data_IF_754005301839
#
_entry.id   IF_754005301839
#
_cell.length_a   1.000
_cell.length_b   1.000
_cell.length_c   1.000
_cell.angle_alpha   90.00
_cell.angle_beta   90.00
_cell.angle_gamma   90.00
#
_symmetry.space_group_name_H-M   'P 1'
#
loop_
_entity.id
_entity.type
_entity.pdbx_description
1 polymer ?
#
# COMPACT_ATOMS: atom_id res chain seq x y z
N UNK A 1 5.07 -14.18 7.59
CA UNK A 1 6.09 -14.09 6.33
C UNK A 1 6.04 -12.75 6.50
N UNK A 2 6.57 -11.48 6.72
CA UNK A 2 6.98 -10.11 5.88
C UNK A 2 7.70 -10.21 5.10
N UNK A 3 7.09 -9.68 3.46
CA UNK A 3 8.41 -9.37 2.28
C UNK A 3 8.94 -8.71 1.99
N UNK A 4 9.64 -7.86 3.65
CA UNK A 4 10.07 -7.06 3.42
C UNK A 4 11.67 -7.26 2.61
N UNK A 5 12.26 -6.56 1.77
CA UNK A 5 13.12 -6.95 1.05
C UNK A 5 13.97 -7.66 0.05
N UNK A 6 12.08 -9.04 -0.10
CA UNK A 6 12.59 -9.66 -1.59
C UNK A 6 11.60 -8.92 -2.65
N UNK A 7 12.27 -8.98 -3.56
CA UNK A 7 11.80 -8.86 -5.46
C UNK A 7 9.76 -9.38 -4.97
N UNK A 8 8.96 -9.02 -5.40
CA UNK A 8 7.64 -9.88 -5.76
C UNK A 8 8.26 -10.90 -6.93
N UNK A 9 7.81 -11.82 -6.72
CA UNK A 9 7.53 -13.25 -7.67
C UNK A 9 6.55 -13.24 -8.29
N UNK A 10 6.21 -12.76 -9.64
CA UNK A 10 5.23 -12.69 -10.70
C UNK A 10 4.11 -14.69 -10.61
N UNK A 11 4.73 -15.39 -10.50
CA UNK A 11 4.31 -16.43 -10.23
C UNK A 11 3.37 -16.95 -9.10
N UNK A 12 3.48 -16.05 -7.90
CA UNK A 12 2.96 -16.20 -6.38
C UNK A 12 1.54 -15.41 -6.63
N UNK A 13 0.78 -16.11 -5.68
CA UNK A 13 -0.54 -15.46 -5.07
C UNK A 13 -0.55 -14.40 -3.76
N UNK A 14 -0.46 -13.60 -3.74
CA UNK A 14 -0.40 -12.87 -2.42
C UNK A 14 -2.11 -12.58 -2.17
N UNK A 15 -1.98 -12.47 -0.67
CA UNK A 15 -3.71 -11.74 -0.18
C UNK A 15 -3.29 -10.81 0.71
N UNK A 16 -3.79 -9.51 0.36
CA UNK A 16 -3.25 -8.31 0.80
C UNK A 16 -5.03 -8.11 1.23
N UNK A 17 -4.39 -6.80 2.80
CA UNK A 17 -5.66 -6.53 3.54
C UNK A 17 -5.81 -4.76 2.87
N UNK A 18 -7.01 -4.21 2.62
CA UNK A 18 -7.06 -2.85 2.14
C UNK A 18 -8.46 -2.46 2.54
N UNK A 19 -9.08 -1.03 2.77
CA UNK A 19 -9.82 -0.42 2.70
C UNK A 19 -11.06 -0.66 1.18
N UNK A 20 -12.58 -0.62 1.52
CA UNK A 20 -13.14 -0.76 0.34
C UNK A 20 -13.13 -0.06 -0.72
N UNK A 21 -13.03 1.16 -0.37
CA UNK A 21 -12.13 2.50 -1.26
C UNK A 21 -11.48 1.86 -2.48
N UNK A 22 -10.57 1.30 -2.31
CA UNK A 22 -9.59 0.60 -3.01
C UNK A 22 -9.57 -0.67 -3.57
N UNK A 23 -10.55 -1.61 -3.05
CA UNK A 23 -11.33 -2.99 -3.40
C UNK A 23 -12.11 -3.11 -4.79
N UNK A 24 -13.26 -1.56 -4.41
CA UNK A 24 -14.31 -1.10 -5.60
C UNK A 24 -13.09 -0.77 -6.91
N UNK A 25 -12.07 -0.52 -6.49
CA UNK A 25 -11.53 0.34 -7.52
C UNK A 25 -11.38 1.38 -8.01
N UNK A 26 -11.40 1.89 -6.92
CA UNK A 26 -12.13 3.75 -7.17
C UNK A 26 -10.76 4.36 -7.26
N UNK A 27 -10.91 5.87 -7.99
CA UNK A 27 -9.63 6.22 -8.26
C UNK A 27 -8.83 5.40 -9.69
N UNK A 28 -7.58 5.37 -9.66
CA UNK A 28 -6.32 4.59 -10.48
C UNK A 28 -6.45 3.32 -10.25
N UNK A 29 -6.77 2.75 -9.35
CA UNK A 29 -6.20 1.51 -8.64
C UNK A 29 -7.58 0.52 -8.97
N UNK A 30 -7.59 0.28 -10.69
CA UNK A 30 -8.75 -0.35 -11.30
C UNK A 30 -8.17 -2.08 -10.99
N UNK A 31 -7.02 -1.98 -10.79
CA UNK A 31 -6.42 -3.87 -10.69
C UNK A 31 -7.10 -4.50 -9.94
N UNK A 32 -7.53 -3.24 -8.59
CA UNK A 32 -8.50 -4.58 -7.06
C UNK A 32 -9.39 -5.12 -8.04
N UNK A 33 -10.30 -4.90 -8.40
CA UNK A 33 -11.23 -5.52 -9.02
C UNK A 33 -11.03 -6.92 -9.57
N UNK A 34 -9.72 -6.95 -9.81
CA UNK A 34 -9.23 -8.72 -10.17
C UNK A 34 -9.00 -9.12 -9.19
N UNK A 35 -9.19 -9.23 -8.35
CA UNK A 35 -8.69 -9.78 -7.04
C UNK A 35 -10.19 -10.54 -6.54
N UNK A 36 -9.95 -11.61 -6.27
CA UNK A 36 -11.07 -12.47 -5.44
C UNK A 36 -11.44 -11.67 -3.56
N UNK A 37 -12.21 -11.01 -3.07
CA UNK A 37 -12.20 -11.07 -2.15
C UNK A 37 -12.66 -12.41 -1.10
N UNK A 38 -11.29 -12.51 -0.06
CA UNK A 38 -11.48 -13.44 0.80
C UNK A 38 -12.24 -13.32 2.07
N UNK A 39 -11.72 -12.48 2.88
CA UNK A 39 -13.18 -11.95 4.26
C UNK A 39 -12.88 -10.12 3.76
N UNK A 40 -14.18 -9.64 4.54
CA UNK A 40 -14.43 -8.69 4.77
C UNK A 40 -14.24 -8.36 6.46
N UNK A 41 -13.61 -7.37 7.09
CA UNK A 41 -13.43 -6.70 7.66
C UNK A 41 -14.29 -5.84 8.47
N UNK A 42 -13.80 -5.09 9.90
CA UNK A 42 -14.17 -4.09 10.63
C UNK A 42 -14.19 -2.86 10.19
N UNK A 43 -15.25 -1.47 10.00
CA UNK A 43 -14.76 -0.50 9.72
C UNK A 43 -13.09 -0.46 10.03
N UNK A 44 -12.65 0.99 9.38
CA UNK A 44 -11.21 1.03 9.52
C UNK A 44 -10.93 1.55 10.72
N UNK A 45 -12.13 2.58 11.46
CA UNK A 45 -11.71 2.84 12.84
C UNK A 45 -11.73 2.30 13.92
N UNK A 46 -12.73 1.10 13.73
CA UNK A 46 -13.11 -0.07 14.45
C UNK A 46 -11.96 -0.78 14.75
N UNK A 47 -11.37 -1.33 13.52
CA UNK A 47 -9.67 -1.90 13.28
C UNK A 47 -8.65 -1.10 13.78
N UNK A 48 -8.83 0.09 13.29
CA UNK A 48 -7.35 0.57 14.83
C UNK A 48 -7.54 0.70 15.95
N UNK A 49 -9.05 0.87 16.13
CA UNK A 49 -9.26 0.87 17.62
C UNK A 49 -8.77 -0.20 18.65
N UNK A 50 -9.06 -1.22 17.55
CA UNK A 50 -8.70 -2.39 18.60
C UNK A 50 -7.36 -2.86 18.05
N UNK A 51 -6.83 -2.56 17.46
CA UNK A 51 -4.93 -2.82 17.01
C UNK A 51 -4.80 -1.97 18.29
N UNK A 52 -4.62 -0.50 18.36
CA UNK A 52 -4.30 0.31 19.52
C UNK A 52 -4.22 -0.74 20.72
N UNK A 53 -5.62 -0.93 21.14
CA UNK A 53 -5.86 -1.32 22.43
C UNK A 53 -5.39 -3.01 22.57
N UNK A 54 -4.72 -3.55 21.92
CA UNK A 54 -3.92 -4.55 22.15
C UNK A 54 -2.57 -4.35 22.00
N UNK A 55 -2.19 -3.12 22.32
CA UNK A 55 -0.32 -3.00 22.12
C UNK A 55 -0.06 -2.42 24.03
N UNK A 56 1.12 -2.51 24.48
CA UNK A 56 1.37 -2.60 25.33
C UNK A 56 0.91 -0.88 25.87
N UNK A 57 0.67 -0.43 26.84
CA UNK A 57 0.33 1.11 27.11
C UNK A 57 1.42 1.51 28.07
N UNK A 58 2.04 2.89 28.19
CA UNK A 58 1.33 3.50 27.11
C UNK A 58 2.28 3.28 25.36
N UNK A 59 1.06 3.19 24.16
CA UNK A 59 1.79 3.11 22.87
C UNK A 59 2.98 4.14 22.74
N UNK A 60 3.70 3.37 22.16
CA UNK A 60 4.68 4.19 21.48
C UNK A 60 5.10 4.74 20.00
N UNK A 61 5.43 5.04 19.20
CA UNK A 61 4.75 5.60 18.44
C UNK A 61 6.51 6.04 17.38
N UNK A 62 7.01 5.08 16.36
CA UNK A 62 8.13 5.45 15.42
C UNK A 62 7.98 5.55 13.50
N UNK A 63 8.16 6.01 13.06
CA UNK A 63 8.63 5.99 11.73
C UNK A 63 9.40 4.88 11.11
N UNK A 64 8.87 3.76 10.47
CA UNK A 64 9.01 2.63 10.24
C UNK A 64 10.45 2.70 9.09
N UNK A 65 10.27 3.90 7.81
CA UNK A 65 10.96 4.05 7.04
C UNK A 65 10.75 3.30 6.20
N UNK A 66 9.39 2.71 4.97
CA UNK A 66 8.90 1.82 4.78
C UNK A 66 8.79 2.70 3.72
N UNK A 67 8.81 3.80 3.31
CA UNK A 67 8.37 4.76 2.47
C UNK A 67 9.47 5.22 1.84
N UNK A 68 10.44 4.97 0.51
CA UNK A 68 11.35 6.12 -0.05
C UNK A 68 10.50 6.74 -0.88
N UNK A 69 10.72 8.29 -1.09
CA UNK A 69 10.45 8.76 -2.47
C UNK A 69 11.43 9.28 -3.17
N UNK A 70 11.50 8.24 -4.10
CA UNK A 70 12.73 8.50 -5.03
C UNK A 70 12.01 9.90 -5.90
N UNK A 71 12.86 10.74 -5.73
CA UNK A 71 13.01 12.15 -6.75
C UNK A 71 13.20 11.75 -8.06
N UNK A 72 12.54 12.08 -9.28
CA UNK A 72 13.00 11.90 -10.21
C UNK A 72 13.20 13.32 -10.74
N UNK A 73 14.46 13.97 -10.93
CA UNK A 73 14.82 15.31 -11.67
C UNK A 73 14.65 14.94 -12.95
N UNK A 74 13.71 15.76 -13.41
CA UNK A 74 13.33 15.76 -14.89
C UNK A 74 15.23 16.28 -15.77
N UNK A 75 15.72 15.05 -17.07
CA UNK A 75 16.84 15.84 -17.43
C UNK A 75 16.06 16.82 -18.70
N UNK A 76 16.94 17.91 -18.65
CA UNK A 76 16.66 19.55 -19.14
C UNK A 76 17.18 18.73 -20.67
N UNK A 77 16.98 17.39 -21.29
CA UNK A 77 17.37 16.39 -22.67
C UNK A 77 16.27 16.52 -23.60
N UNK A 78 14.66 16.56 -22.48
CA UNK A 78 13.88 16.51 -23.52
C UNK A 78 13.02 17.70 -24.16
N UNK A 79 13.29 18.60 -23.66
CA UNK A 79 12.52 19.93 -24.05
C UNK A 79 13.51 20.57 -25.72
N UNK A 80 14.28 19.86 -26.71
CA UNK A 80 14.20 20.62 -27.61
C UNK A 80 13.87 19.58 -29.21
N UNK A 81 12.32 20.10 -29.92
CA UNK A 81 12.22 19.45 -31.22
C UNK A 81 13.33 20.07 -32.32
N UNK A 82 14.35 19.28 -33.36
CA UNK A 82 14.83 19.69 -34.35
C UNK A 82 14.18 20.49 -35.04
N UNK A 83 14.67 21.37 -36.24
CA UNK A 83 14.00 23.04 -36.55
C UNK A 83 12.88 22.28 -37.50
#
# INVERSE_FOLDING_TARGET
MYHQDTPLSKEKTYTIATTDFFASGSGVFSVMKKAKITKIGETDHATVLQYIKQLPQPVTVSIEGRIKKEIRYKSIADSYPPP
#
